data_IF_065881242989
#
_entry.id   IF_065881242989
#
_cell.length_a   1.000
_cell.length_b   1.000
_cell.length_c   1.000
_cell.angle_alpha   90.00
_cell.angle_beta   90.00
_cell.angle_gamma   90.00
#
_symmetry.space_group_name_H-M   'P 1'
#
loop_
_entity.id
_entity.type
_entity.pdbx_description
1 polymer ?
#
# COMPACT_ATOMS: atom_id res chain seq x y z
N UNK A 1 3.78 2.57 -10.11
CA UNK A 1 3.93 3.46 -9.03
C UNK A 1 2.74 4.35 -9.04
N UNK A 2 3.03 5.35 -10.76
CA UNK A 2 2.36 6.24 -10.37
C UNK A 2 1.02 6.74 -10.27
N UNK A 3 0.46 5.82 -11.27
CA UNK A 3 -1.15 5.36 -10.65
C UNK A 3 -1.90 5.58 -9.25
N UNK A 4 -0.72 5.06 -8.65
CA UNK A 4 -2.02 5.28 -7.39
C UNK A 4 -1.52 5.96 -6.47
N UNK A 5 -0.21 6.90 -6.67
CA UNK A 5 0.15 8.37 -6.57
C UNK A 5 -1.20 9.33 -6.84
N UNK A 6 -1.29 9.40 -8.01
CA UNK A 6 -1.73 9.85 -8.64
C UNK A 6 -3.41 10.12 -8.34
N UNK A 7 -3.59 8.79 -8.09
CA UNK A 7 -5.20 8.56 -7.31
C UNK A 7 -5.29 8.53 -5.41
N UNK A 8 -4.14 8.52 -4.87
CA UNK A 8 -4.01 9.01 -3.12
C UNK A 8 -3.97 10.49 -3.63
N UNK A 9 -3.45 11.05 -4.16
CA UNK A 9 -3.63 13.01 -4.37
C UNK A 9 -4.79 13.02 -4.90
N UNK A 10 -5.78 13.03 -5.67
CA UNK A 10 -7.09 12.99 -6.29
C UNK A 10 -7.87 13.02 -4.92
N UNK A 11 -8.22 11.75 -3.93
CA UNK A 11 -8.71 11.35 -3.03
C UNK A 11 -8.64 12.43 -2.08
N UNK A 12 -7.55 12.56 -1.32
CA UNK A 12 -7.06 12.68 -0.13
C UNK A 12 -6.36 14.65 -0.41
N UNK A 13 -5.80 14.68 -1.40
CA UNK A 13 -5.25 16.13 -1.81
C UNK A 13 -4.05 15.99 -1.26
N UNK A 14 -3.27 15.24 -1.03
CA UNK A 14 -2.02 14.81 -0.82
C UNK A 14 -1.35 13.43 -1.16
N UNK A 15 0.08 13.94 -1.91
CA UNK A 15 0.81 12.55 -1.91
C UNK A 15 1.35 11.56 -1.18
N UNK A 16 1.57 10.50 -1.47
CA UNK A 16 1.57 9.23 -0.86
C UNK A 16 3.55 9.46 -0.92
N UNK A 17 3.88 8.78 0.51
CA UNK A 17 5.82 9.04 1.16
C UNK A 17 5.69 7.69 -0.12
N UNK A 18 6.53 7.39 -0.74
CA UNK A 18 7.42 6.67 -1.72
C UNK A 18 8.66 5.56 -0.56
N UNK A 19 8.66 5.21 -0.27
CA UNK A 19 9.76 4.33 0.76
C UNK A 19 10.46 2.87 0.20
N UNK A 20 11.46 2.66 0.46
CA UNK A 20 11.40 0.97 0.78
C UNK A 20 11.66 0.83 2.06
N UNK A 21 11.59 -0.20 2.43
CA UNK A 21 11.46 -0.73 4.13
C UNK A 21 12.66 -1.91 4.70
N UNK A 22 13.22 -1.67 5.62
CA UNK A 22 14.22 -2.46 5.84
C UNK A 22 13.31 -3.95 6.61
N UNK A 23 12.61 -4.35 6.04
CA UNK A 23 11.88 -5.73 6.51
C UNK A 23 11.38 -6.87 5.11
N UNK A 24 11.75 -8.15 5.36
CA UNK A 24 10.34 -8.78 4.07
C UNK A 24 9.68 -8.34 3.68
N UNK A 25 9.39 -8.64 2.13
CA UNK A 25 8.01 -8.09 1.61
C UNK A 25 7.82 -9.47 0.83
N UNK A 26 6.87 -10.13 0.09
CA UNK A 26 6.67 -10.98 -1.28
C UNK A 26 7.04 -10.91 -2.19
N UNK A 27 6.50 -9.49 -2.55
CA UNK A 27 7.01 -8.76 -3.61
C UNK A 27 8.34 -9.21 -4.26
N UNK A 28 9.50 -8.99 -3.26
CA UNK A 28 11.17 -9.22 -3.65
C UNK A 28 10.98 -10.85 -3.83
N UNK A 29 10.16 -11.61 -3.39
CA UNK A 29 10.49 -13.23 -3.73
C UNK A 29 8.85 -13.25 -5.26
N UNK A 30 8.04 -12.36 -5.60
CA UNK A 30 7.06 -13.08 -6.53
C UNK A 30 7.76 -12.09 -7.38
N UNK A 31 8.81 -10.53 -7.68
CA UNK A 31 9.18 -10.28 -8.37
C UNK A 31 10.61 -10.84 -9.11
N UNK A 32 11.22 -11.27 -8.36
CA UNK A 32 12.45 -12.80 -8.56
C UNK A 32 11.65 -13.50 -10.20
N UNK A 33 10.52 -14.22 -9.47
CA UNK A 33 9.55 -15.47 -10.60
C UNK A 33 9.01 -14.65 -11.46
N UNK A 34 8.57 -13.39 -11.64
CA UNK A 34 8.00 -12.31 -12.67
C UNK A 34 8.65 -11.18 -13.07
N UNK A 35 9.85 -11.17 -13.59
CA UNK A 35 10.85 -9.89 -13.27
C UNK A 35 10.46 -8.85 -14.56
N UNK A 36 9.15 -9.20 -14.69
CA UNK A 36 8.45 -7.90 -16.03
C UNK A 36 6.94 -7.25 -15.44
N UNK A 37 6.60 -8.23 -13.80
CA UNK A 37 5.58 -7.52 -13.13
C UNK A 37 5.69 -6.39 -12.60
N UNK A 38 5.32 -5.74 -12.95
CA UNK A 38 5.17 -3.86 -12.38
C UNK A 38 4.33 -4.58 -10.75
N UNK A 39 4.90 -4.15 -9.49
CA UNK A 39 4.10 -4.09 -8.15
C UNK A 39 4.47 -3.03 -7.49
N UNK A 40 3.15 -2.76 -5.91
CA UNK A 40 3.71 -1.75 -5.31
C UNK A 40 2.96 -2.41 -4.11
N UNK A 41 3.24 -1.97 -3.07
CA UNK A 41 3.00 -2.34 -1.65
C UNK A 41 2.36 -1.34 -1.27
N UNK A 42 0.96 -1.44 -0.38
CA UNK A 42 -0.29 -0.28 -0.08
C UNK A 42 -0.81 -1.20 1.08
N UNK A 43 -1.02 -0.21 2.30
CA UNK A 43 -1.76 -1.28 3.45
C UNK A 43 -2.39 0.34 4.12
N UNK A 44 -2.77 0.03 5.21
CA UNK A 44 -3.32 0.29 6.24
C UNK A 44 -2.39 0.64 7.36
N UNK A 45 -2.77 1.90 8.80
CA UNK A 45 -1.68 1.87 8.92
C UNK A 45 -1.80 0.83 10.52
N UNK A 46 -0.79 0.10 10.84
CA UNK A 46 -0.27 -1.02 11.84
C UNK A 46 0.42 -0.68 12.44
N UNK A 47 0.51 -0.99 14.09
CA UNK A 47 1.35 -0.59 15.17
C UNK A 47 1.93 -2.01 15.71
N UNK A 48 2.84 -2.21 16.44
CA UNK A 48 3.32 -3.44 16.88
C UNK A 48 3.05 -4.76 16.12
N UNK A 49 2.98 -5.30 15.24
CA UNK A 49 2.91 -6.21 14.19
C UNK A 49 4.07 -7.33 15.17
N UNK A 50 3.13 -8.77 14.94
CA UNK A 50 3.62 -9.56 15.37
C UNK A 50 3.83 -9.49 17.02
N UNK A 51 3.33 -8.60 18.20
CA UNK A 51 3.08 -8.30 19.37
C UNK A 51 1.91 -8.95 20.12
N UNK A 52 1.38 -9.43 21.17
CA UNK A 52 -0.01 -9.37 21.66
C UNK A 52 -0.99 -8.05 21.68
N UNK A 53 0.26 -6.65 21.77
CA UNK A 53 0.09 -5.50 21.55
C UNK A 53 -0.63 -4.92 19.85
N UNK A 54 -0.47 -6.14 18.89
CA UNK A 54 -1.19 -5.96 17.46
C UNK A 54 -1.94 -4.71 17.20
N UNK A 55 -2.02 -3.95 16.57
CA UNK A 55 -3.41 -2.81 16.69
C UNK A 55 -3.19 -2.71 15.49
N UNK A 56 -4.61 -2.27 14.43
CA UNK A 56 -4.44 -1.75 13.17
C UNK A 56 -5.61 -0.54 13.08
N UNK A 57 -5.60 0.81 12.71
CA UNK A 57 -5.79 1.71 12.49
C UNK A 57 -7.60 1.71 11.95
N UNK A 58 -8.36 1.73 12.69
CA UNK A 58 -9.80 1.30 11.89
C UNK A 58 -9.95 2.46 10.62
N UNK A 59 -9.73 4.23 11.21
CA UNK A 59 -10.31 5.09 9.97
C UNK A 59 -9.22 4.88 8.55
N UNK A 60 -7.81 4.36 9.01
CA UNK A 60 -6.83 4.36 8.05
C UNK A 60 -7.27 2.97 6.74
N UNK A 61 -8.23 1.71 7.74
CA UNK A 61 -8.67 1.10 6.89
C UNK A 61 -9.75 1.47 5.70
N UNK A 62 -10.66 2.29 6.39
CA UNK A 62 -11.61 2.48 5.41
C UNK A 62 -11.07 3.64 4.44
N UNK A 63 -9.86 4.27 4.44
CA UNK A 63 -9.06 5.12 3.29
C UNK A 63 -8.20 4.26 2.26
N UNK A 64 -7.38 3.21 3.27
CA UNK A 64 -6.80 2.33 2.55
C UNK A 64 -8.00 1.17 0.92
N UNK A 65 -8.73 1.02 1.25
CA UNK A 65 -10.38 0.26 0.67
C UNK A 65 -10.76 1.71 -0.23
N UNK A 66 -10.61 2.83 0.23
CA UNK A 66 -11.46 3.88 -1.13
C UNK A 66 -9.99 3.75 -2.01
N UNK A 67 -8.82 3.76 -1.87
CA UNK A 67 -7.41 4.37 -2.47
C UNK A 67 -7.33 3.00 -3.60
N UNK A 68 -7.62 1.55 -2.69
CA UNK A 68 -7.59 0.30 -3.77
C UNK A 68 -8.74 0.44 -4.36
N UNK A 69 -9.89 0.30 -4.24
CA UNK A 69 -11.48 0.63 -5.15
C UNK A 69 -10.86 1.35 -6.10
N UNK A 70 -10.83 2.59 -5.66
CA UNK A 70 -10.29 3.28 -6.77
C UNK A 70 -9.52 3.52 -8.17
N UNK A 71 -8.15 2.63 -7.32
CA UNK A 71 -7.28 2.18 -8.33
C UNK A 71 -7.21 1.32 -9.24
N UNK A 72 -8.68 0.42 -8.60
CA UNK A 72 -8.73 -0.71 -9.34
C UNK A 72 -9.72 -0.44 -10.73
N UNK A 73 -10.56 0.94 -10.11
CA UNK A 73 -11.31 1.79 -11.14
C UNK A 73 -10.78 2.05 -12.57
N UNK A 74 -9.40 2.35 -12.35
CA UNK A 74 -8.71 3.10 -13.11
C UNK A 74 -7.54 2.50 -14.12
N UNK A 75 -7.71 0.92 -13.72
CA UNK A 75 -6.64 -0.04 -14.43
C UNK A 75 -7.53 -0.21 -15.46
#
# INVERSE_FOLDING_TARGET
MKLIDDTQEGLFGKRMQIVAIHAGLECGLIGRKYPQMEMASIGPEMKNVHTPDEQLSIPSVGNFWKLLVAVLEKL
#
